data_IF_011607211529
#
_entry.id   IF_011607211529
#
_cell.length_a   1.000
_cell.length_b   1.000
_cell.length_c   1.000
_cell.angle_alpha   90.00
_cell.angle_beta   90.00
_cell.angle_gamma   90.00
#
_symmetry.space_group_name_H-M   'P 1'
#
loop_
_entity.id
_entity.type
_entity.pdbx_description
1 polymer ?
#
# COMPACT_ATOMS: atom_id res chain seq x y z
N UNK A 1 25.07 0.56 -17.24
CA UNK A 1 25.00 -0.06 -16.35
C UNK A 1 23.79 0.46 -15.15
N UNK A 2 23.66 1.72 -15.30
CA UNK A 2 22.71 2.83 -13.91
C UNK A 2 21.05 2.22 -14.88
N UNK A 3 20.73 1.76 -15.81
CA UNK A 3 19.40 1.01 -16.22
C UNK A 3 19.05 0.44 -15.42
N UNK A 4 20.14 -1.26 -15.79
CA UNK A 4 19.46 -2.71 -15.04
C UNK A 4 18.89 -2.18 -13.42
N UNK A 5 19.98 -1.57 -12.78
CA UNK A 5 19.68 -1.12 -11.22
C UNK A 5 18.31 -0.25 -11.06
N UNK A 6 18.06 0.78 -11.75
CA UNK A 6 16.68 1.66 -11.91
C UNK A 6 15.88 0.89 -11.94
N UNK A 7 15.52 0.16 -12.89
CA UNK A 7 14.68 -0.59 -13.58
C UNK A 7 13.99 -1.50 -12.40
N UNK A 8 15.25 -2.63 -11.78
CA UNK A 8 15.00 -3.35 -11.11
C UNK A 8 14.39 -3.12 -9.66
N UNK A 9 15.23 -1.86 -9.06
CA UNK A 9 14.69 -0.59 -7.85
C UNK A 9 12.96 -0.39 -8.22
N UNK A 10 12.55 0.30 -9.40
CA UNK A 10 11.21 0.41 -9.25
C UNK A 10 10.43 -0.74 -10.00
N UNK A 11 10.79 -2.07 -10.49
CA UNK A 11 9.59 -2.90 -10.20
C UNK A 11 9.80 -3.87 -8.80
N UNK A 12 10.38 -3.40 -7.86
CA UNK A 12 10.63 -3.70 -6.39
C UNK A 12 9.65 -2.95 -5.81
N UNK A 13 9.85 -1.79 -6.15
CA UNK A 13 8.81 -0.67 -5.04
C UNK A 13 7.66 -1.07 -5.43
N UNK A 14 7.05 -1.08 -7.28
CA UNK A 14 5.85 -1.11 -7.56
C UNK A 14 5.25 -2.85 -6.77
N UNK A 15 5.96 -3.62 -7.09
CA UNK A 15 5.85 -5.22 -6.14
C UNK A 15 5.84 -5.16 -5.04
N UNK A 16 6.30 -4.42 -4.02
CA UNK A 16 6.30 -3.58 -2.83
C UNK A 16 5.34 -3.01 -2.37
N UNK A 17 4.76 -2.10 -3.06
CA UNK A 17 4.08 -0.91 -2.83
C UNK A 17 2.84 -0.83 -1.68
N UNK A 18 2.21 -2.31 -2.02
CA UNK A 18 0.90 -2.32 -1.52
C UNK A 18 0.99 -2.74 -0.17
N UNK A 19 2.02 -3.54 0.06
CA UNK A 19 3.08 -4.01 1.28
C UNK A 19 3.24 -2.90 2.39
N UNK A 20 3.94 -1.90 1.89
CA UNK A 20 4.89 0.03 2.25
C UNK A 20 3.03 0.24 2.49
N UNK A 21 2.08 0.82 1.18
CA UNK A 21 1.24 1.33 2.18
C UNK A 21 0.73 1.01 3.31
N UNK A 22 0.39 -0.49 3.28
CA UNK A 22 -0.36 -1.10 4.57
C UNK A 22 0.59 -0.98 5.91
N UNK A 23 1.38 -0.65 5.87
CA UNK A 23 2.64 -0.38 6.84
C UNK A 23 2.50 1.14 7.49
N UNK A 24 2.43 1.95 6.34
CA UNK A 24 2.01 3.63 6.31
C UNK A 24 1.13 3.95 7.11
N UNK A 25 -0.08 3.30 6.24
CA UNK A 25 -1.44 4.03 6.61
C UNK A 25 -1.54 3.55 8.87
N UNK A 26 -1.60 2.85 9.47
CA UNK A 26 -1.67 3.27 10.57
C UNK A 26 -0.68 4.54 11.46
N UNK A 27 0.82 4.77 10.64
CA UNK A 27 1.52 5.45 10.71
C UNK A 27 0.89 7.16 10.75
N UNK A 28 0.29 6.79 9.72
CA UNK A 28 -0.40 8.71 9.08
C UNK A 28 -1.61 8.83 9.50
N UNK A 29 -2.23 7.51 9.82
CA UNK A 29 -3.96 7.93 9.92
C UNK A 29 -3.78 7.44 11.27
N UNK A 30 -3.50 8.26 12.27
CA UNK A 30 -4.01 7.79 14.15
C UNK A 30 -5.47 8.14 14.14
N UNK A 31 -6.36 7.68 15.08
CA UNK A 31 -7.43 8.17 15.72
C UNK A 31 -7.42 9.09 15.77
N UNK A 32 -8.87 10.01 15.72
CA UNK A 32 -8.60 11.39 15.24
C UNK A 32 -8.37 11.45 17.12
N UNK A 33 -8.45 12.98 17.24
CA UNK A 33 -9.23 13.20 18.55
C UNK A 33 -9.97 13.17 19.45
N UNK A 34 -10.95 13.73 18.40
CA UNK A 34 -12.69 13.53 19.00
C UNK A 34 -13.13 11.68 19.45
N UNK A 35 -11.97 11.18 18.37
CA UNK A 35 -12.74 9.24 18.94
C UNK A 35 -11.76 8.96 20.09
N UNK A 36 -10.66 9.58 20.40
CA UNK A 36 -9.95 9.57 21.50
C UNK A 36 -10.92 9.85 23.13
N UNK A 37 -11.32 11.21 22.61
CA UNK A 37 -11.87 12.18 24.05
C UNK A 37 -13.49 11.23 24.30
N UNK A 38 -14.25 10.81 23.03
CA UNK A 38 -15.56 10.40 22.89
C UNK A 38 -14.87 8.78 23.76
N UNK A 39 -13.94 7.91 23.76
CA UNK A 39 -13.75 6.95 24.26
C UNK A 39 -13.24 6.71 25.33
N UNK A 40 -12.44 7.96 25.75
CA UNK A 40 -12.36 8.39 27.42
C UNK A 40 -13.33 9.37 27.92
N UNK A 41 -14.45 9.16 27.58
CA UNK A 41 -15.40 9.63 28.28
C UNK A 41 -16.32 8.74 28.67
N UNK A 42 -16.62 7.58 27.67
CA UNK A 42 -17.51 6.40 27.75
C UNK A 42 -16.59 5.58 28.97
N UNK A 43 -15.25 5.63 29.47
CA UNK A 43 -14.70 4.55 29.86
C UNK A 43 -15.03 5.51 31.40
N UNK A 44 -14.85 6.56 31.61
CA UNK A 44 -15.32 7.24 32.61
C UNK A 44 -16.85 7.14 33.17
N UNK A 45 -18.36 7.32 32.24
CA UNK A 45 -19.16 6.67 32.42
C UNK A 45 -18.82 5.13 32.94
N UNK A 46 -18.42 4.08 32.40
CA UNK A 46 -18.73 2.68 32.65
C UNK A 46 -18.14 2.59 34.13
N UNK A 47 -17.08 3.51 34.98
CA UNK A 47 -16.25 3.57 35.77
C UNK A 47 -17.65 3.84 36.75
N UNK A 48 -17.74 4.83 36.40
CA UNK A 48 -19.34 5.55 37.57
C UNK A 48 -20.54 4.44 37.43
N UNK A 49 -21.11 4.33 36.42
CA UNK A 49 -21.70 3.30 36.60
C UNK A 49 -21.92 2.10 37.30
N UNK A 50 -20.06 1.27 37.13
CA UNK A 50 -20.24 -0.11 38.30
C UNK A 50 -19.79 0.74 39.12
N UNK A 51 -20.05 1.58 39.76
CA UNK A 51 -19.85 1.74 41.46
C UNK A 51 -21.36 2.55 41.80
N UNK A 52 -22.22 2.27 40.70
CA UNK A 52 -24.20 2.77 41.17
C UNK A 52 -24.45 1.28 41.81
N UNK A 53 -25.05 0.93 42.59
CA UNK A 53 -25.89 0.01 43.18
C UNK A 53 -26.98 -0.12 42.37
N UNK A 54 -27.28 -1.12 41.51
CA UNK A 54 -28.58 -0.91 40.79
C UNK A 54 -29.82 -1.54 41.43
N UNK A 55 -29.35 -2.24 42.68
CA UNK A 55 -31.12 -1.98 43.58
C UNK A 55 -31.16 -0.67 44.16
N UNK A 56 -30.62 0.12 44.68
CA UNK A 56 -30.59 1.52 45.86
C UNK A 56 -30.92 2.54 44.74
N UNK A 57 -29.76 2.74 43.86
CA UNK A 57 -30.06 3.64 42.73
C UNK A 57 -30.44 3.84 41.61
N UNK A 58 -31.41 2.58 40.98
CA UNK A 58 -32.26 2.04 39.60
C UNK A 58 -31.95 3.55 38.69
N UNK A 59 -32.68 4.66 39.31
CA UNK A 59 -32.82 5.69 38.16
C UNK A 59 -31.66 6.26 37.59
N UNK A 60 -30.71 6.41 38.59
CA UNK A 60 -29.25 6.90 37.60
C UNK A 60 -28.43 6.28 36.91
N UNK A 61 -28.54 4.63 37.53
CA UNK A 61 -28.23 3.67 36.38
C UNK A 61 -28.71 3.59 35.36
N UNK A 62 -30.42 3.62 34.74
CA UNK A 62 -30.85 3.65 33.66
C UNK A 62 -30.50 5.10 32.68
N UNK A 63 -30.33 6.07 33.75
CA UNK A 63 -29.76 7.33 32.94
C UNK A 63 -28.55 6.85 32.50
N UNK A 64 -27.48 7.09 33.37
CA UNK A 64 -26.20 6.51 32.90
C UNK A 64 -25.73 5.52 31.83
N UNK A 65 -26.50 4.70 31.82
CA UNK A 65 -26.95 3.36 30.78
C UNK A 65 -27.30 4.42 29.16
N UNK A 66 -27.96 4.81 29.41
CA UNK A 66 -28.47 5.65 28.16
C UNK A 66 -27.81 6.67 27.46
N UNK A 67 -27.22 7.53 28.78
CA UNK A 67 -25.78 8.22 28.25
C UNK A 67 -24.71 7.62 27.47
N UNK A 68 -24.26 6.47 28.20
CA UNK A 68 -22.88 5.78 27.37
C UNK A 68 -23.67 5.21 25.94
N UNK A 69 -24.80 4.62 26.12
CA UNK A 69 -25.82 4.19 24.53
C UNK A 69 -25.39 5.41 23.84
N UNK A 70 -25.77 6.62 23.92
CA UNK A 70 -25.60 7.92 23.18
C UNK A 70 -24.05 8.22 22.92
N UNK A 71 -23.33 8.00 23.68
CA UNK A 71 -22.36 7.98 23.17
C UNK A 71 -21.51 7.25 22.41
N UNK A 72 -21.86 6.09 22.58
CA UNK A 72 -21.78 4.92 21.73
C UNK A 72 -21.73 4.75 20.18
N UNK A 73 -23.33 5.35 20.21
CA UNK A 73 -23.34 5.59 18.50
C UNK A 73 -22.99 6.50 17.98
N UNK A 74 -22.57 7.77 18.67
CA UNK A 74 -21.78 8.91 18.31
C UNK A 74 -20.43 8.57 18.65
N UNK A 75 -19.49 7.61 18.74
CA UNK A 75 -18.77 6.93 18.53
C UNK A 75 -18.12 5.96 17.03
N UNK A 76 -19.17 5.60 17.37
CA UNK A 76 -19.24 4.66 15.87
C UNK A 76 -19.61 5.54 14.60
N UNK A 77 -20.46 6.87 14.78
CA UNK A 77 -20.47 7.11 13.48
C UNK A 77 -19.34 8.18 12.86
N UNK A 78 -18.41 8.73 14.36
CA UNK A 78 -17.29 9.42 14.46
C UNK A 78 -16.01 8.19 13.73
N UNK A 79 -16.03 7.24 14.01
CA UNK A 79 -15.07 5.56 13.85
C UNK A 79 -15.62 5.74 12.56
N UNK A 80 -16.74 5.54 12.39
CA UNK A 80 -17.24 5.54 10.54
C UNK A 80 -16.38 6.68 9.33
N UNK A 81 -16.43 7.76 9.77
CA UNK A 81 -15.80 9.19 9.12
C UNK A 81 -14.71 8.93 9.11
N UNK A 82 -13.88 8.50 9.85
CA UNK A 82 -12.66 8.65 10.33
C UNK A 82 -12.25 7.24 9.65
N UNK A 83 -12.83 6.21 9.53
CA UNK A 83 -12.78 4.65 8.37
C UNK A 83 -12.64 5.13 7.01
N UNK A 84 -13.56 5.89 6.45
CA UNK A 84 -14.00 6.56 5.46
C UNK A 84 -12.41 7.19 4.75
N UNK A 85 -12.48 8.40 5.71
CA UNK A 85 -11.39 8.55 4.84
C UNK A 85 -9.82 7.90 5.10
N UNK A 86 -9.84 6.69 6.16
CA UNK A 86 -8.86 6.61 6.29
C UNK A 86 -8.39 5.38 4.78
N UNK A 87 -9.35 4.48 4.49
CA UNK A 87 -9.69 3.53 3.13
C UNK A 87 -9.81 4.89 2.25
N UNK A 88 -10.00 5.90 2.25
CA UNK A 88 -9.79 7.04 0.59
C UNK A 88 -8.50 6.99 0.88
N UNK A 89 -7.16 7.80 2.14
CA UNK A 89 -6.00 7.83 1.84
C UNK A 89 -4.95 6.58 1.95
N UNK A 90 -5.57 5.31 1.96
CA UNK A 90 -5.25 4.41 1.56
C UNK A 90 -5.32 3.93 0.41
N UNK A 91 -6.09 3.98 -0.67
CA UNK A 91 -6.10 3.86 -2.21
C UNK A 91 -5.85 4.95 -2.42
N UNK A 92 -5.91 6.35 -2.52
CA UNK A 92 -5.13 8.04 -3.02
C UNK A 92 -3.85 6.92 -2.93
N UNK A 93 -3.28 7.01 -1.49
CA UNK A 93 -1.71 7.11 -1.48
C UNK A 93 -1.10 5.35 -2.40
N UNK A 94 -1.86 4.09 -2.59
CA UNK A 94 -1.53 3.06 -3.19
C UNK A 94 -1.61 3.55 -4.56
N UNK A 95 -2.94 3.51 -5.32
CA UNK A 95 -2.69 3.97 -6.72
C UNK A 95 -2.81 5.01 -6.85
N UNK A 96 -2.33 6.27 -6.39
CA UNK A 96 -1.01 7.46 -6.60
C UNK A 96 0.18 7.08 -6.66
N UNK A 97 0.87 6.32 -5.91
CA UNK A 97 1.74 5.58 -5.82
C UNK A 97 2.36 4.64 -7.22
N UNK A 98 1.74 3.36 -7.27
CA UNK A 98 1.38 2.84 -8.31
C UNK A 98 1.26 3.80 -10.03
N UNK A 99 0.59 4.74 -9.99
CA UNK A 99 0.31 5.43 -11.08
C UNK A 99 1.97 6.30 -11.56
N UNK A 100 2.55 6.78 -9.78
CA UNK A 100 3.61 7.71 -10.53
C UNK A 100 5.28 6.61 -10.56
N UNK A 101 4.91 5.25 -10.14
CA UNK A 101 6.19 4.08 -10.45
C UNK A 101 5.41 4.09 -12.02
N UNK A 102 4.17 3.59 -12.43
CA UNK A 102 3.91 3.40 -14.05
C UNK A 102 3.82 4.22 -14.79
N UNK A 103 4.12 5.56 -14.90
CA UNK A 103 4.69 6.45 -15.72
C UNK A 103 5.94 6.51 -15.92
N UNK A 104 6.92 6.16 -14.87
CA UNK A 104 8.18 6.19 -14.81
C UNK A 104 8.73 5.30 -16.02
N UNK A 105 7.99 4.06 -14.97
CA UNK A 105 8.30 2.65 -16.04
C UNK A 105 8.03 3.01 -17.32
N UNK A 106 6.92 3.52 -17.80
CA UNK A 106 6.76 4.12 -19.55
C UNK A 106 7.58 5.13 -19.74
N UNK A 107 7.93 6.09 -18.95
CA UNK A 107 8.75 7.40 -19.69
C UNK A 107 10.55 6.63 -19.91
N UNK A 108 10.81 5.84 -19.41
CA UNK A 108 12.01 4.46 -19.37
C UNK A 108 11.94 3.88 -20.69
N UNK A 109 10.75 3.02 -20.93
CA UNK A 109 10.64 2.12 -21.53
C UNK A 109 10.53 2.67 -23.13
N UNK A 110 10.08 4.36 -23.08
CA UNK A 110 9.91 5.28 -24.21
C UNK A 110 11.34 5.96 -24.75
N UNK A 111 11.65 5.95 -23.78
CA UNK A 111 12.85 6.86 -23.90
C UNK A 111 14.21 5.98 -24.11
N UNK A 112 14.34 4.79 -23.36
CA UNK A 112 15.35 4.21 -23.44
C UNK A 112 14.89 2.74 -24.61
N UNK A 113 13.87 2.54 -25.57
CA UNK A 113 13.62 1.51 -26.43
C UNK A 113 14.45 1.06 -26.85
N UNK A 114 15.80 1.82 -27.67
CA UNK A 114 16.64 1.25 -28.60
C UNK A 114 17.91 0.81 -27.77
N UNK A 115 17.66 0.51 -26.33
CA UNK A 115 19.31 0.83 -25.65
C UNK A 115 19.04 -0.70 -25.60
N UNK A 116 20.16 -1.19 -25.18
CA UNK A 116 20.93 -2.54 -24.74
C UNK A 116 20.96 -2.34 -23.39
N UNK A 117 20.37 -3.27 -22.34
CA UNK A 117 20.94 -3.16 -20.61
C UNK A 117 21.97 -4.27 -20.71
N UNK A 118 21.90 -4.90 -21.72
CA UNK A 118 23.27 -6.42 -21.38
C UNK A 118 23.89 -6.64 -23.12
N UNK A 119 24.78 -6.21 -23.48
CA UNK A 119 25.07 -7.64 -24.77
C UNK A 119 26.27 -8.06 -24.39
N UNK A 120 26.07 -9.47 -24.53
CA UNK A 120 26.74 -10.28 -24.47
C UNK A 120 27.42 -10.59 -25.84
N UNK A 121 28.51 -11.35 -25.12
CA UNK A 121 29.70 -12.04 -26.49
C UNK A 121 29.26 -13.36 -27.16
N UNK A 122 30.16 -13.31 -28.41
CA UNK A 122 29.56 -14.65 -29.47
C UNK A 122 29.44 -15.69 -29.01
N UNK A 123 29.83 -16.22 -27.67
CA UNK A 123 29.86 -17.41 -26.97
C UNK A 123 28.41 -17.49 -26.74
N UNK A 124 27.81 -16.76 -26.79
CA UNK A 124 26.25 -16.70 -26.12
C UNK A 124 25.18 -16.80 -27.49
N UNK A 125 24.62 -18.00 -27.84
CA UNK A 125 23.65 -17.71 -28.49
C UNK A 125 22.91 -17.76 -28.52
N UNK A 126 21.11 -16.85 -28.38
CA UNK A 126 19.80 -17.16 -28.07
C UNK A 126 18.83 -17.21 -29.22
N UNK A 127 19.55 -18.29 -30.13
CA UNK A 127 18.52 -18.70 -31.05
C UNK A 127 17.53 -19.82 -30.76
N UNK A 128 16.32 -20.10 -30.60
CA UNK A 128 15.22 -19.20 -31.48
C UNK A 128 15.21 -18.10 -31.09
N UNK A 129 14.86 -17.93 -30.06
CA UNK A 129 14.58 -16.90 -28.63
C UNK A 129 14.88 -15.35 -28.61
N UNK A 130 16.42 -15.17 -29.58
CA UNK A 130 17.25 -13.73 -29.69
C UNK A 130 16.23 -12.83 -30.41
N UNK A 131 15.27 -12.96 -31.14
CA UNK A 131 14.78 -11.96 -31.75
C UNK A 131 13.35 -11.21 -30.66
N UNK A 132 13.15 -12.41 -29.91
CA UNK A 132 12.37 -11.70 -29.12
C UNK A 132 12.83 -10.98 -27.78
N UNK A 133 14.06 -11.39 -27.44
CA UNK A 133 15.12 -10.82 -26.39
C UNK A 133 15.60 -9.49 -26.71
N UNK A 134 15.96 -9.75 -27.87
CA UNK A 134 16.81 -8.15 -28.39
C UNK A 134 15.26 -6.72 -29.00
N UNK A 135 14.14 -7.68 -28.76
CA UNK A 135 13.29 -6.66 -29.78
C UNK A 135 12.93 -4.91 -28.70
N UNK A 136 13.24 -3.99 -28.85
CA UNK A 136 13.19 -3.35 -30.56
C UNK A 136 14.36 -3.10 -30.64
N UNK A 137 15.68 -3.39 -30.39
CA UNK A 137 16.84 -3.22 -30.34
C UNK A 137 17.83 -3.54 -31.28
N UNK A 138 17.57 -4.66 -32.12
CA UNK A 138 17.94 -5.44 -33.12
C UNK A 138 19.51 -5.43 -33.10
N UNK A 139 20.10 -5.68 -31.74
CA UNK A 139 21.38 -5.85 -31.27
C UNK A 139 21.58 -7.00 -31.59
N UNK A 140 22.37 -7.68 -31.74
CA UNK A 140 22.29 -9.50 -31.92
C UNK A 140 23.54 -9.74 -30.38
N UNK A 141 22.62 -10.59 -29.82
CA UNK A 141 23.17 -11.48 -28.51
C UNK A 141 23.07 -10.63 -27.21
N UNK A 142 21.86 -9.35 -27.33
CA UNK A 142 21.99 -8.51 -26.64
C UNK A 142 20.32 -8.87 -25.91
N UNK A 143 20.24 -7.82 -24.72
CA UNK A 143 18.96 -7.57 -23.51
C UNK A 143 18.13 -6.75 -24.23
N UNK A 144 17.23 -6.42 -24.15
CA UNK A 144 16.34 -5.18 -24.69
C UNK A 144 15.87 -4.39 -23.15
N UNK A 145 15.81 -3.32 -23.14
CA UNK A 145 15.33 -2.62 -22.00
C UNK A 145 13.82 -3.03 -21.28
N UNK A 146 12.79 -3.17 -22.78
CA UNK A 146 12.06 -3.52 -22.80
C UNK A 146 11.03 -5.20 -22.26
N UNK A 147 12.20 -5.79 -22.78
CA UNK A 147 12.64 -7.54 -22.13
C UNK A 147 12.46 -6.96 -20.63
N UNK A 148 13.76 -6.70 -20.57
CA UNK A 148 14.27 -6.85 -18.87
C UNK A 148 13.34 -6.35 -18.00
N UNK A 149 12.52 -4.89 -18.25
CA UNK A 149 11.31 -4.70 -17.65
C UNK A 149 10.37 -5.30 -17.15
N UNK A 150 10.44 -6.53 -18.02
CA UNK A 150 8.89 -7.67 -18.45
C UNK A 150 9.34 -8.65 -17.38
N UNK A 151 10.45 -8.91 -17.33
CA UNK A 151 11.07 -9.64 -16.08
C UNK A 151 11.30 -9.50 -15.02
N UNK A 152 12.00 -8.05 -15.11
CA UNK A 152 12.28 -7.71 -13.42
C UNK A 152 10.55 -8.04 -12.76
N UNK A 153 9.83 -7.20 -13.84
CA UNK A 153 8.61 -7.11 -12.84
C UNK A 153 7.42 -8.40 -12.66
N UNK A 154 8.13 -9.45 -13.39
CA UNK A 154 7.61 -10.95 -13.13
C UNK A 154 8.40 -11.60 -11.98
N UNK A 155 9.53 -11.32 -11.53
CA UNK A 155 10.56 -11.53 -10.69
C UNK A 155 9.98 -10.78 -9.40
N UNK A 156 9.97 -9.64 -9.53
CA UNK A 156 9.69 -8.58 -8.08
C UNK A 156 8.28 -9.40 -7.70
N UNK A 157 7.18 -9.38 -8.94
CA UNK A 157 5.92 -9.75 -8.46
C UNK A 157 5.59 -11.27 -7.39
N UNK A 158 6.36 -12.08 -7.81
CA UNK A 158 6.49 -13.55 -7.04
C UNK A 158 7.27 -13.50 -6.10
N UNK A 159 8.48 -12.44 -6.27
CA UNK A 159 9.04 -12.72 -4.72
C UNK A 159 8.36 -11.37 -3.88
N UNK A 160 7.29 -11.03 -4.12
CA UNK A 160 6.79 -10.16 -3.45
C UNK A 160 4.96 -11.05 -2.89
N UNK A 161 5.24 -12.06 -3.66
CA UNK A 161 3.89 -13.35 -3.48
C UNK A 161 4.37 -13.89 -1.97
N UNK A 162 6.09 -14.45 -1.99
CA UNK A 162 6.29 -15.25 -0.72
C UNK A 162 6.62 -14.16 0.60
N UNK A 163 7.06 -13.04 0.24
CA UNK A 163 6.72 -12.23 1.63
C UNK A 163 5.46 -11.98 1.99
N UNK A 164 5.18 -12.84 3.41
CA UNK A 164 3.94 -12.26 4.00
C UNK A 164 3.98 -11.23 4.89
#
# INVERSE_FOLDING_TARGET
>A
MYLIFVISLLSLLMAFASKITKKIIPLVCRDSAEVRARRHEIAKLRTELANISMRDEYTKYVKCEREIGKLEVSLNEAKSRDNVKRVAYEYGLHYGGLGILGLCMMYISIFYRYSTVIVFGDNFNFEPFGGFINFPTKVHNSISVVFWIVVNNFVARTLASYVK
#
